data_IF_947417482476
#
_entry.id   IF_947417482476
#
_cell.length_a   1.000
_cell.length_b   1.000
_cell.length_c   1.000
_cell.angle_alpha   90.00
_cell.angle_beta   90.00
_cell.angle_gamma   90.00
#
_symmetry.space_group_name_H-M   'P 1'
#
loop_
_entity.id
_entity.type
_entity.pdbx_description
1 polymer ?
#
# COMPACT_ATOMS: atom_id res chain seq x y z
N UNK A 1 -22.40 8.20 22.39
CA UNK A 1 -22.54 7.61 20.79
C UNK A 1 -20.77 8.40 19.92
N UNK A 2 -19.72 7.97 20.54
CA UNK A 2 -18.35 8.55 19.91
C UNK A 2 -17.35 7.56 20.44
N UNK A 3 -17.69 6.21 19.91
CA UNK A 3 -16.86 5.51 19.37
C UNK A 3 -16.15 5.27 18.21
N UNK A 4 -17.11 5.30 17.40
CA UNK A 4 -16.97 5.16 15.70
C UNK A 4 -16.13 6.00 15.05
N UNK A 5 -16.22 7.43 15.48
CA UNK A 5 -14.94 8.14 15.00
C UNK A 5 -13.32 8.00 15.18
N UNK A 6 -13.59 7.53 16.53
CA UNK A 6 -12.07 7.22 17.01
C UNK A 6 -11.79 5.81 16.50
N UNK A 7 -12.32 5.05 16.44
CA UNK A 7 -12.02 3.53 15.54
C UNK A 7 -11.76 4.05 13.75
N UNK A 8 -12.66 4.78 13.77
CA UNK A 8 -12.20 5.00 11.99
C UNK A 8 -11.22 5.89 11.17
N UNK A 9 -10.49 6.72 12.44
CA UNK A 9 -9.28 7.68 12.57
C UNK A 9 -8.41 6.76 12.70
N UNK A 10 -8.36 5.95 13.54
CA UNK A 10 -7.29 4.92 13.63
C UNK A 10 -7.23 3.74 12.61
N UNK A 11 -8.15 3.71 12.03
CA UNK A 11 -8.42 2.78 10.94
C UNK A 11 -7.87 3.36 9.55
N UNK A 12 -7.65 4.65 9.54
CA UNK A 12 -7.30 5.51 8.51
C UNK A 12 -6.28 5.93 8.57
N UNK A 13 -5.14 5.82 9.75
CA UNK A 13 -4.14 6.09 9.80
C UNK A 13 -3.14 4.93 9.77
N UNK A 14 -4.08 3.40 9.97
CA UNK A 14 -3.14 2.00 10.10
C UNK A 14 -3.25 2.23 7.96
N UNK A 15 -4.02 2.18 7.65
CA UNK A 15 -4.32 2.25 6.00
C UNK A 15 -2.91 2.84 5.06
N UNK A 16 -2.74 4.09 5.82
CA UNK A 16 -2.08 4.98 5.42
C UNK A 16 -0.90 4.59 5.68
N UNK A 17 -0.59 4.47 7.30
CA UNK A 17 1.07 3.68 7.71
C UNK A 17 0.96 1.92 6.08
N UNK A 18 -0.10 1.55 6.15
CA UNK A 18 0.16 -0.16 5.27
C UNK A 18 0.58 0.75 3.77
N UNK A 19 -0.17 1.95 3.32
CA UNK A 19 0.12 2.27 1.91
C UNK A 19 1.77 2.97 2.22
N UNK A 20 2.03 3.44 3.01
CA UNK A 20 3.65 3.83 3.16
C UNK A 20 4.63 2.80 2.79
N UNK A 21 4.44 1.80 3.80
CA UNK A 21 5.27 0.44 3.53
C UNK A 21 5.35 -0.06 2.11
N UNK A 22 3.96 -0.57 1.53
CA UNK A 22 4.18 -0.85 -0.04
C UNK A 22 4.94 -0.08 -0.93
N UNK A 23 4.66 1.33 -0.78
CA UNK A 23 5.31 2.40 -1.39
C UNK A 23 6.57 1.78 -1.35
N UNK A 24 7.45 1.90 -0.24
CA UNK A 24 8.58 2.17 -0.18
C UNK A 24 9.49 0.23 -0.29
N UNK A 25 8.33 -0.57 -0.17
CA UNK A 25 9.00 -1.66 -0.90
C UNK A 25 8.70 -1.90 -1.98
N UNK A 26 8.09 -1.12 -2.83
CA UNK A 26 8.15 -0.93 -4.41
C UNK A 26 9.09 -0.63 -4.76
N UNK A 27 9.45 0.55 -3.85
CA UNK A 27 10.36 1.35 -4.54
C UNK A 27 11.95 0.76 -4.23
N UNK A 28 11.89 -0.16 -3.33
CA UNK A 28 13.08 -1.24 -2.88
C UNK A 28 13.70 -2.03 -4.33
N UNK A 29 12.18 -2.88 -4.46
CA UNK A 29 12.08 -3.85 -5.28
C UNK A 29 12.72 -2.78 -6.86
N UNK A 30 12.32 -1.88 -7.40
CA UNK A 30 12.56 -1.12 -8.62
C UNK A 30 14.03 -0.70 -8.46
N UNK A 31 14.11 -0.65 -7.15
CA UNK A 31 16.38 -0.13 -6.69
C UNK A 31 17.14 -1.01 -7.05
N UNK A 32 16.64 -2.27 -7.49
CA UNK A 32 17.09 -3.40 -7.18
C UNK A 32 17.69 -3.54 -9.10
N UNK A 33 19.10 -3.62 -9.58
CA UNK A 33 19.46 -4.07 -10.79
C UNK A 33 19.15 -5.26 -11.37
N UNK A 34 18.47 -5.53 -12.79
CA UNK A 34 18.16 -7.00 -13.11
C UNK A 34 19.34 -7.43 -13.69
N UNK A 35 20.42 -7.11 -13.13
CA UNK A 35 22.01 -7.82 -13.59
C UNK A 35 22.16 -8.35 -11.89
N UNK A 36 21.29 -7.95 -10.65
CA UNK A 36 22.18 -8.82 -9.40
C UNK A 36 21.24 -9.86 -9.05
N UNK A 37 20.34 -10.42 -9.97
CA UNK A 37 19.41 -11.48 -9.86
C UNK A 37 19.43 -11.84 -11.35
N UNK A 38 19.83 -14.03 -11.29
CA UNK A 38 19.11 -15.08 -12.19
C UNK A 38 17.71 -14.38 -12.47
N UNK A 39 17.71 -15.27 -13.68
CA UNK A 39 16.17 -14.52 -14.31
C UNK A 39 15.22 -15.69 -13.81
N UNK A 40 15.30 -16.72 -13.02
CA UNK A 40 13.90 -17.07 -12.43
C UNK A 40 13.73 -15.81 -10.97
N UNK A 41 14.29 -15.09 -10.25
CA UNK A 41 14.21 -14.36 -9.87
C UNK A 41 14.17 -13.03 -9.83
N UNK A 42 14.54 -12.96 -10.63
CA UNK A 42 14.32 -11.23 -11.69
C UNK A 42 12.59 -11.47 -12.37
N UNK A 43 11.92 -13.02 -12.37
CA UNK A 43 10.55 -12.82 -12.96
C UNK A 43 9.84 -12.49 -11.39
N UNK A 44 10.33 -13.63 -10.35
CA UNK A 44 9.11 -13.26 -8.98
C UNK A 44 9.54 -12.31 -8.65
N UNK A 45 10.57 -11.25 -8.88
CA UNK A 45 10.99 -9.77 -8.17
C UNK A 45 9.71 -8.47 -9.48
N UNK A 46 9.34 -9.28 -10.55
CA UNK A 46 8.38 -8.66 -10.91
C UNK A 46 7.11 -8.81 -10.92
N UNK A 47 6.67 -9.89 -10.57
CA UNK A 47 5.40 -10.60 -10.19
C UNK A 47 5.16 -10.05 -8.68
N UNK A 48 6.33 -9.72 -7.79
CA UNK A 48 6.00 -8.96 -6.44
C UNK A 48 5.60 -7.45 -6.68
N UNK A 49 6.12 -7.10 -7.61
CA UNK A 49 5.87 -5.46 -7.79
C UNK A 49 4.67 -5.77 -8.70
N UNK A 50 3.99 -6.26 -8.80
CA UNK A 50 3.09 -6.01 -9.91
C UNK A 50 2.04 -6.56 -8.53
N UNK A 51 1.82 -7.36 -7.93
CA UNK A 51 1.08 -7.92 -6.80
C UNK A 51 1.06 -6.54 -5.76
N UNK A 52 2.44 -6.29 -5.42
CA UNK A 52 2.58 -4.77 -4.95
C UNK A 52 1.83 -3.60 -5.08
N UNK A 53 2.21 -3.31 -6.61
CA UNK A 53 0.96 -1.95 -7.25
C UNK A 53 -0.47 -2.33 -7.18
N UNK A 54 -1.21 -3.17 -7.72
CA UNK A 54 -2.76 -4.12 -7.15
C UNK A 54 -2.87 -3.52 -5.81
N UNK A 55 -1.75 -3.88 -4.34
CA UNK A 55 -2.25 -3.66 -3.12
C UNK A 55 -2.07 -2.03 -2.82
N UNK A 56 -0.76 -1.42 -3.25
CA UNK A 56 -0.91 -0.06 -3.49
C UNK A 56 -2.62 0.83 -3.92
N UNK A 57 -3.00 0.57 -4.98
CA UNK A 57 -4.16 0.90 -5.78
C UNK A 57 -5.71 0.23 -4.76
N UNK A 58 -5.34 -0.56 -4.09
CA UNK A 58 -6.06 -1.09 -3.32
C UNK A 58 -6.32 -0.04 -2.21
N UNK A 59 -5.36 -0.09 -1.18
CA UNK A 59 -5.14 0.66 -0.33
C UNK A 59 -5.27 1.99 -0.67
N UNK A 60 -4.99 2.77 -1.69
CA UNK A 60 -5.02 4.03 -1.60
C UNK A 60 -6.90 4.79 -1.94
N UNK A 61 -7.39 2.97 -2.80
CA UNK A 61 -8.98 3.65 -2.74
C UNK A 61 -9.56 2.99 -1.24
N UNK A 62 -9.07 2.68 -0.40
CA UNK A 62 -9.44 2.26 0.74
C UNK A 62 -9.60 3.77 1.23
N UNK A 63 -7.97 4.00 1.55
CA UNK A 63 -7.49 5.06 2.17
C UNK A 63 -9.06 6.50 1.82
N UNK A 64 -9.03 6.69 0.64
CA UNK A 64 -9.87 8.10 -0.15
C UNK A 64 -11.19 7.58 0.43
N UNK A 65 -11.64 6.39 0.04
CA UNK A 65 -13.48 6.09 1.04
C UNK A 65 -13.23 6.40 2.29
N UNK A 66 -12.49 6.03 3.06
CA UNK A 66 -12.60 6.59 4.70
C UNK A 66 -12.40 7.95 4.81
N UNK A 67 -11.22 8.45 4.09
CA UNK A 67 -11.21 10.39 4.13
C UNK A 67 -12.66 10.81 4.01
N UNK A 68 -13.23 10.49 2.80
CA UNK A 68 -14.42 10.79 2.39
C UNK A 68 -15.98 10.84 3.29
N UNK A 69 -15.95 9.24 4.03
CA UNK A 69 -16.82 9.09 5.15
C UNK A 69 -16.44 9.95 6.44
N UNK A 70 -15.26 9.92 6.73
CA UNK A 70 -14.76 10.85 7.75
C UNK A 70 -15.02 12.32 7.69
N UNK A 71 -14.96 12.63 6.11
CA UNK A 71 -15.49 14.31 6.01
C UNK A 71 -16.43 14.59 6.16
N UNK A 72 -17.31 14.17 5.41
CA UNK A 72 -19.08 13.81 6.05
C UNK A 72 -19.49 13.90 7.13
N UNK A 73 -19.05 13.98 8.37
CA UNK A 73 -19.88 13.50 9.39
C UNK A 73 -19.38 14.64 10.41
#
# INVERSE_FOLDING_TARGET
>A
MGQTNRETLSDLECREEALAGVRDAIAALQGVPATAFDQEKHETLLEAADDLQSLERALTNETEQLREVNDDQ
#
